data_IF_375151423785
#
_entry.id   IF_375151423785
#
_cell.length_a   1.000
_cell.length_b   1.000
_cell.length_c   1.000
_cell.angle_alpha   90.00
_cell.angle_beta   90.00
_cell.angle_gamma   90.00
#
_symmetry.space_group_name_H-M   'P 1'
#
loop_
_entity.id
_entity.type
_entity.pdbx_description
1 polymer ?
#
# COMPACT_ATOMS: atom_id res chain seq x y z
N UNK A 1 -16.85 36.33 39.81
CA UNK A 1 -15.98 35.14 40.02
C UNK A 1 -16.83 34.19 38.69
N UNK A 2 -16.05 34.26 37.92
CA UNK A 2 -16.39 33.45 36.38
C UNK A 2 -16.27 31.80 36.44
N UNK A 3 -16.81 31.41 36.27
CA UNK A 3 -17.15 29.52 36.18
C UNK A 3 -16.37 29.15 34.77
N UNK A 4 -15.24 29.00 34.30
CA UNK A 4 -14.32 28.87 33.56
C UNK A 4 -14.88 27.13 33.37
N UNK A 5 -16.05 26.54 32.48
CA UNK A 5 -16.70 25.20 32.02
C UNK A 5 -15.63 24.84 31.13
N UNK A 6 -14.79 23.95 31.60
CA UNK A 6 -14.02 23.51 30.39
C UNK A 6 -14.44 22.36 30.13
N UNK A 7 -15.41 22.62 29.01
CA UNK A 7 -15.66 21.60 27.83
C UNK A 7 -14.69 20.60 27.49
N UNK A 8 -14.06 19.16 27.91
CA UNK A 8 -13.64 18.30 27.85
C UNK A 8 -14.23 17.60 26.24
N UNK A 9 -13.96 17.64 25.01
CA UNK A 9 -14.91 17.30 23.87
C UNK A 9 -14.00 15.70 23.79
N UNK A 10 -14.53 14.80 24.43
CA UNK A 10 -13.34 13.12 24.24
C UNK A 10 -13.47 13.20 22.73
N UNK A 11 -11.69 13.12 22.02
CA UNK A 11 -11.81 12.75 21.05
C UNK A 11 -12.39 11.41 20.72
N UNK A 12 -13.50 11.02 20.03
CA UNK A 12 -13.77 10.09 19.50
C UNK A 12 -12.57 9.36 18.75
N UNK A 13 -11.86 8.70 19.28
CA UNK A 13 -11.00 7.78 18.94
C UNK A 13 -12.27 6.93 17.56
N UNK A 14 -12.17 7.35 16.03
CA UNK A 14 -12.88 6.30 15.17
C UNK A 14 -12.26 5.17 15.28
N UNK A 15 -13.38 3.97 15.83
CA UNK A 15 -13.31 2.62 15.79
C UNK A 15 -13.04 2.13 14.54
N UNK A 16 -11.75 1.34 13.97
CA UNK A 16 -11.87 1.27 12.48
C UNK A 16 -12.65 -0.46 12.52
N UNK A 17 -13.56 -0.59 12.12
CA UNK A 17 -14.29 -2.00 12.25
C UNK A 17 -14.30 -2.14 10.96
N UNK A 18 -14.34 -3.32 10.57
CA UNK A 18 -14.10 -4.17 9.26
C UNK A 18 -15.56 -3.34 8.41
N UNK A 19 -17.11 -3.28 9.32
CA UNK A 19 -18.18 -2.38 8.48
C UNK A 19 -17.62 -0.80 8.15
N UNK A 20 -16.98 -0.27 9.06
CA UNK A 20 -16.72 1.05 8.53
C UNK A 20 -15.50 1.07 7.23
N UNK A 21 -14.90 0.38 6.76
CA UNK A 21 -13.82 -0.40 6.24
C UNK A 21 -14.45 -0.26 4.82
N UNK A 22 -15.85 -1.88 4.81
CA UNK A 22 -16.92 -1.44 3.78
C UNK A 22 -17.33 -0.47 3.09
N UNK A 23 -17.57 0.56 4.18
CA UNK A 23 -19.27 1.15 3.96
C UNK A 23 -17.85 2.45 3.30
N UNK A 24 -16.53 2.54 3.90
CA UNK A 24 -16.34 4.08 3.18
C UNK A 24 -15.91 3.68 1.88
N UNK A 25 -16.43 4.66 0.89
CA UNK A 25 -16.30 4.97 -0.53
C UNK A 25 -14.77 5.26 -0.89
N UNK A 26 -13.55 5.70 -0.06
CA UNK A 26 -12.50 5.82 -0.47
C UNK A 26 -11.41 4.58 0.06
N UNK A 27 -12.23 3.57 0.37
CA UNK A 27 -11.40 2.68 0.96
C UNK A 27 -11.47 1.26 -0.39
N UNK A 28 -11.02 1.18 -1.46
CA UNK A 28 -10.80 0.30 -2.43
C UNK A 28 -10.11 -0.74 -2.02
N UNK A 29 -10.88 -2.04 -2.10
CA UNK A 29 -10.67 -3.02 -2.66
C UNK A 29 -9.63 -3.82 -3.85
N UNK A 30 -8.29 -4.04 -3.42
CA UNK A 30 -7.22 -3.94 -4.82
C UNK A 30 -7.34 -5.37 -4.63
N UNK A 31 -6.79 -6.19 -3.63
CA UNK A 31 -6.94 -7.79 -3.78
C UNK A 31 -7.68 -8.91 -2.77
N UNK A 32 -8.82 -9.25 -2.87
CA UNK A 32 -8.89 -10.31 -2.30
C UNK A 32 -8.10 -11.71 -2.31
N UNK A 33 -7.01 -12.07 -1.58
CA UNK A 33 -6.34 -13.72 -1.38
C UNK A 33 -7.39 -14.52 -1.12
N UNK A 34 -7.07 -15.75 -1.56
CA UNK A 34 -7.74 -17.25 -1.59
C UNK A 34 -6.83 -17.44 -0.17
N UNK A 35 -6.38 -16.79 0.71
CA UNK A 35 -5.63 -17.37 2.03
C UNK A 35 -5.68 -16.24 2.73
N UNK A 36 -7.06 -15.44 2.33
CA UNK A 36 -7.20 -15.18 3.94
C UNK A 36 -6.79 -13.73 4.28
N UNK A 37 -6.06 -12.59 3.39
CA UNK A 37 -6.23 -11.47 3.43
C UNK A 37 -6.61 -10.91 2.37
N UNK A 38 -7.23 -9.48 2.67
CA UNK A 38 -8.23 -8.35 1.76
C UNK A 38 -7.06 -7.61 2.13
N UNK A 39 -7.02 -7.01 0.97
CA UNK A 39 -6.52 -5.53 0.82
C UNK A 39 -7.14 -4.42 0.53
N UNK A 40 -7.30 -3.33 1.47
CA UNK A 40 -8.26 -1.99 0.36
C UNK A 40 -6.88 -1.12 1.09
N UNK A 41 -7.35 0.25 0.10
CA UNK A 41 -6.59 1.23 0.35
C UNK A 41 -7.15 2.64 0.03
N UNK A 42 -7.07 3.40 1.12
CA UNK A 42 -7.88 4.47 1.80
C UNK A 42 -6.79 5.73 0.53
N UNK A 43 -8.08 5.41 -0.71
CA UNK A 43 -7.66 6.06 -2.05
C UNK A 43 -7.44 7.77 -1.21
N UNK A 44 -8.08 8.27 -0.40
CA UNK A 44 -7.95 9.71 0.08
C UNK A 44 -6.76 9.95 0.70
N UNK A 45 -6.03 9.35 1.26
CA UNK A 45 -4.73 9.03 2.06
C UNK A 45 -3.55 9.23 1.10
N UNK A 46 -3.83 9.19 0.22
CA UNK A 46 -2.60 8.61 -1.06
C UNK A 46 -1.76 10.43 -1.11
N UNK A 47 -0.75 9.87 -0.89
CA UNK A 47 0.35 11.74 -1.30
C UNK A 47 1.90 10.86 -2.19
N UNK A 48 1.63 11.94 -3.07
CA UNK A 48 2.90 11.93 -3.74
C UNK A 48 4.20 12.53 -2.88
N UNK A 49 4.95 11.41 -2.21
CA UNK A 49 6.48 12.49 -1.59
C UNK A 49 7.70 12.70 -2.18
N UNK A 50 7.74 11.70 -3.58
CA UNK A 50 9.16 12.57 -4.09
C UNK A 50 8.47 12.01 -6.21
N UNK A 51 9.30 12.58 -6.39
CA UNK A 51 9.10 12.70 -7.74
C UNK A 51 10.46 12.76 -8.61
N UNK A 52 10.89 12.58 -9.41
CA UNK A 52 12.55 13.01 -9.57
C UNK A 52 12.69 12.14 -11.17
N UNK A 53 13.69 11.98 -12.16
CA UNK A 53 13.44 11.54 -13.41
C UNK A 53 13.23 9.96 -13.19
N UNK A 54 13.67 9.23 -12.21
CA UNK A 54 14.20 7.94 -12.01
C UNK A 54 13.11 7.51 -11.14
N UNK A 55 13.18 7.77 -9.93
CA UNK A 55 12.54 7.43 -8.83
C UNK A 55 11.29 8.66 -8.35
N UNK A 56 10.60 7.82 -7.84
CA UNK A 56 9.13 8.14 -7.72
C UNK A 56 8.63 7.67 -5.79
N UNK A 57 8.16 8.18 -5.53
CA UNK A 57 7.79 8.07 -3.97
C UNK A 57 6.30 8.45 -3.77
N UNK A 58 5.66 7.38 -2.82
CA UNK A 58 4.08 7.09 -2.38
C UNK A 58 3.84 7.19 -1.31
N UNK A 59 2.93 7.56 -0.55
CA UNK A 59 2.37 6.87 0.70
C UNK A 59 0.95 7.01 0.97
N UNK A 60 0.35 5.92 1.70
CA UNK A 60 -0.77 5.80 1.47
C UNK A 60 -0.94 5.13 2.96
N UNK A 61 -2.70 4.85 3.06
CA UNK A 61 -3.10 3.77 4.32
C UNK A 61 -3.35 2.93 3.75
N UNK A 62 -2.94 1.56 4.17
CA UNK A 62 -3.31 0.40 3.82
C UNK A 62 -4.04 -0.43 4.90
N UNK A 63 -5.53 -0.82 4.74
CA UNK A 63 -5.32 -1.92 5.64
C UNK A 63 -5.53 -3.53 5.09
N UNK A 64 -5.07 -4.16 6.04
CA UNK A 64 -4.53 -5.60 5.82
C UNK A 64 -5.85 -6.48 6.17
N UNK A 65 -6.29 -6.97 5.75
CA UNK A 65 -8.00 -7.56 6.75
C UNK A 65 -7.42 -9.32 6.60
N UNK A 66 -7.94 -9.74 7.67
CA UNK A 66 -7.35 -11.33 7.84
C UNK A 66 -8.50 -11.80 7.85
N UNK A 67 -9.18 -12.40 6.77
CA UNK A 67 -10.74 -13.37 6.77
C UNK A 67 -10.51 -13.96 7.14
N UNK A 68 -11.38 -14.25 7.96
CA UNK A 68 -11.65 -15.26 9.25
C UNK A 68 -12.05 -16.70 8.52
N UNK A 69 -11.24 -17.76 8.00
CA UNK A 69 -11.63 -19.20 8.28
C UNK A 69 -11.49 -19.90 8.86
N UNK A 70 -12.98 -19.98 9.41
CA UNK A 70 -13.59 -20.50 10.66
C UNK A 70 -12.53 -21.81 11.48
N UNK A 71 -11.54 -21.29 12.08
CA UNK A 71 -10.20 -22.30 12.61
C UNK A 71 -9.67 -21.27 13.55
N UNK A 72 -9.65 -19.96 13.39
CA UNK A 72 -8.78 -18.69 14.40
C UNK A 72 -10.01 -17.62 14.56
N UNK A 73 -9.85 -17.68 16.21
CA UNK A 73 -11.03 -17.16 16.41
C UNK A 73 -10.86 -15.80 16.72
N UNK A 74 -9.28 -14.95 16.18
CA UNK A 74 -9.25 -13.97 16.22
C UNK A 74 -8.67 -13.33 14.72
N UNK A 75 -9.88 -12.78 14.07
CA UNK A 75 -9.66 -12.00 12.81
C UNK A 75 -9.36 -10.25 13.48
N UNK A 76 -8.39 -10.28 12.30
CA UNK A 76 -7.41 -8.94 12.97
C UNK A 76 -7.36 -7.70 11.85
N UNK A 77 -7.79 -6.57 12.04
CA UNK A 77 -7.11 -5.26 10.61
C UNK A 77 -5.83 -4.74 10.94
N UNK A 78 -4.83 -4.88 10.21
CA UNK A 78 -3.94 -3.97 10.31
C UNK A 78 -4.20 -2.50 9.46
N UNK A 79 -4.41 -1.62 10.02
CA UNK A 79 -3.97 -0.20 8.89
C UNK A 79 -2.49 0.39 9.38
N UNK A 80 -2.42 0.20 7.79
CA UNK A 80 -0.47 0.21 8.15
C UNK A 80 -0.12 1.84 7.06
N UNK A 81 0.18 2.46 7.26
CA UNK A 81 1.23 3.62 6.74
C UNK A 81 2.46 2.83 6.44
N UNK A 82 2.24 3.26 4.85
CA UNK A 82 3.14 2.62 4.03
C UNK A 82 3.60 3.63 3.10
N UNK A 83 4.73 3.42 2.86
CA UNK A 83 5.45 4.51 1.35
C UNK A 83 6.43 3.59 0.61
N UNK A 84 5.63 3.24 -0.64
CA UNK A 84 6.15 2.80 -1.94
C UNK A 84 7.54 3.52 -2.57
N UNK A 85 8.13 3.15 -2.92
CA UNK A 85 9.53 3.79 -3.92
C UNK A 85 9.42 3.22 -5.06
N UNK A 86 9.43 3.47 -6.11
CA UNK A 86 9.45 3.14 -7.53
C UNK A 86 10.80 3.28 -8.15
N UNK A 87 11.18 2.78 -8.89
CA UNK A 87 12.63 2.58 -9.52
C UNK A 87 11.94 2.33 -10.90
N UNK A 88 12.47 3.74 -11.70
CA UNK A 88 11.41 3.41 -13.72
C UNK A 88 12.46 2.87 -14.81
N UNK A 89 13.86 2.46 -13.93
CA UNK A 89 14.40 2.08 -14.83
C UNK A 89 14.52 0.25 -14.93
N UNK A 90 14.16 -0.01 -13.41
CA UNK A 90 13.42 -1.34 -13.24
C UNK A 90 12.39 -1.84 -13.20
N UNK A 91 11.04 -0.99 -13.45
CA UNK A 91 9.78 -1.34 -14.43
C UNK A 91 9.60 -2.62 -15.12
N UNK A 92 8.57 -3.24 -15.07
CA UNK A 92 8.24 -4.15 -16.14
C UNK A 92 8.80 -4.02 -17.45
N UNK A 93 8.09 -2.90 -17.60
CA UNK A 93 8.08 -2.15 -18.60
C UNK A 93 9.48 -1.62 -19.24
N UNK A 94 10.27 -0.70 -18.63
CA UNK A 94 11.73 -1.23 -18.88
C UNK A 94 12.99 -1.63 -19.08
N UNK A 95 12.48 -3.05 -18.15
CA UNK A 95 13.02 -3.87 -18.52
C UNK A 95 12.81 -5.23 -19.87
N UNK A 96 11.93 -5.14 -20.17
CA UNK A 96 11.27 -5.22 -21.79
C UNK A 96 11.88 -5.00 -22.53
N UNK A 97 12.15 -3.96 -22.52
CA UNK A 97 12.64 -2.95 -23.56
C UNK A 97 14.47 -3.24 -23.88
N UNK A 98 14.68 -4.19 -22.84
CA UNK A 98 16.37 -4.50 -22.88
C UNK A 98 16.46 -5.79 -23.81
N UNK A 99 17.73 -5.70 -24.94
CA UNK A 99 17.16 -6.85 -26.16
C UNK A 99 16.84 -8.25 -25.79
N UNK A 100 17.85 -8.42 -24.14
CA UNK A 100 17.97 -10.01 -23.55
C UNK A 100 16.51 -10.40 -22.90
N UNK A 101 16.14 -9.30 -22.50
CA UNK A 101 14.87 -10.01 -22.08
C UNK A 101 13.79 -9.81 -23.20
N UNK A 102 13.67 -8.95 -24.80
CA UNK A 102 12.37 -8.75 -25.51
C UNK A 102 12.36 -10.11 -26.27
N UNK A 103 13.63 -11.09 -26.03
CA UNK A 103 13.16 -12.20 -26.88
C UNK A 103 13.00 -13.41 -25.94
N UNK A 104 13.01 -13.33 -24.67
CA UNK A 104 12.88 -14.30 -23.63
C UNK A 104 12.17 -14.27 -22.19
N UNK A 105 10.91 -13.78 -22.48
CA UNK A 105 10.02 -13.78 -21.05
C UNK A 105 10.00 -14.92 -19.98
N UNK A 106 10.30 -15.79 -20.16
CA UNK A 106 11.07 -16.51 -19.13
C UNK A 106 12.09 -16.16 -17.92
N UNK A 107 12.91 -15.53 -18.91
CA UNK A 107 14.52 -14.86 -18.19
C UNK A 107 13.87 -13.63 -17.39
N UNK A 108 12.94 -13.06 -17.88
CA UNK A 108 12.28 -12.02 -17.06
C UNK A 108 11.31 -12.02 -16.12
N UNK A 109 11.00 -13.03 -15.66
CA UNK A 109 9.87 -13.47 -14.90
C UNK A 109 10.85 -13.94 -13.86
N UNK A 110 12.07 -14.83 -14.02
CA UNK A 110 12.73 -14.87 -13.30
C UNK A 110 13.68 -14.01 -12.17
N UNK A 111 14.20 -12.97 -13.40
CA UNK A 111 15.11 -12.16 -12.77
C UNK A 111 14.46 -11.09 -11.74
N UNK A 112 12.58 -11.06 -12.12
CA UNK A 112 11.90 -9.83 -11.46
C UNK A 112 11.23 -10.48 -10.24
N UNK A 113 11.30 -11.83 -10.34
CA UNK A 113 10.59 -12.68 -8.87
C UNK A 113 11.05 -12.26 -7.36
N UNK A 114 12.43 -11.84 -7.72
CA UNK A 114 12.84 -10.95 -6.28
C UNK A 114 12.41 -9.39 -6.09
N UNK A 115 13.10 -8.60 -7.13
CA UNK A 115 12.72 -7.37 -7.56
C UNK A 115 11.54 -7.06 -8.58
N UNK A 116 10.64 -6.32 -8.26
CA UNK A 116 9.69 -5.73 -9.22
C UNK A 116 10.70 -4.16 -9.93
N UNK A 117 11.79 -3.53 -9.51
CA UNK A 117 11.94 -2.34 -9.05
C UNK A 117 10.69 -1.59 -8.31
N UNK A 118 10.20 -2.32 -7.36
CA UNK A 118 9.42 -1.33 -6.62
C UNK A 118 10.22 -1.78 -5.08
N UNK A 119 9.98 -1.16 -4.13
CA UNK A 119 10.18 -1.27 -2.30
C UNK A 119 8.80 -0.93 -1.30
N UNK A 120 9.18 -1.43 -0.42
CA UNK A 120 8.03 -0.66 0.68
C UNK A 120 8.75 -0.90 1.88
N UNK A 121 8.73 0.25 2.31
CA UNK A 121 8.86 0.91 3.86
C UNK A 121 7.49 0.65 4.27
N UNK A 122 7.35 -0.12 5.90
CA UNK A 122 6.05 0.48 6.73
C UNK A 122 6.50 1.41 7.60
N UNK A 123 5.84 2.89 7.95
CA UNK A 123 6.05 3.82 8.86
C UNK A 123 5.38 3.67 9.99
N UNK A 124 4.13 3.08 9.99
CA UNK A 124 3.20 2.90 11.35
C UNK A 124 2.32 1.46 11.03
N UNK A 125 2.29 0.73 12.30
CA UNK A 125 1.39 -0.06 11.98
C UNK A 125 0.52 0.06 13.58
N UNK A 126 -1.41 -0.10 13.07
CA UNK A 126 -2.07 0.09 14.04
C UNK A 126 -3.07 -1.01 14.07
N UNK A 127 -3.61 -1.64 14.88
CA UNK A 127 -4.01 -3.02 14.99
C UNK A 127 -5.52 -2.63 15.53
N UNK A 128 -6.72 -3.40 15.13
CA UNK A 128 -7.78 -3.54 15.20
C UNK A 128 -8.61 -5.02 15.57
N UNK A 129 -9.36 -5.41 16.40
CA UNK A 129 -10.35 -6.24 16.35
C UNK A 129 -11.09 -5.96 14.84
N UNK A 130 -12.02 -6.86 14.66
CA UNK A 130 -13.27 -6.52 13.22
C UNK A 130 -14.06 -5.59 14.42
N UNK A 131 -14.58 -5.60 15.46
CA UNK A 131 -15.06 -4.10 16.39
C UNK A 131 -14.37 -3.17 16.22
N UNK A 132 -13.27 -2.84 15.87
CA UNK A 132 -12.57 -1.53 15.61
C UNK A 132 -12.50 -1.66 16.84
N UNK A 133 -12.13 -2.44 18.19
CA UNK A 133 -11.43 -1.98 19.36
C UNK A 133 -9.56 -2.42 18.93
N UNK A 134 -9.12 -1.31 19.34
CA UNK A 134 -8.12 -1.11 19.53
C UNK A 134 -6.87 -2.25 20.14
N UNK A 135 -6.27 -2.98 19.06
CA UNK A 135 -5.50 -3.93 20.33
C UNK A 135 -3.59 -3.20 20.16
N UNK A 136 -3.15 -2.94 19.39
CA UNK A 136 -1.71 -1.85 19.41
C UNK A 136 -1.57 -1.28 18.38
N UNK A 137 -0.57 -0.15 18.59
CA UNK A 137 0.15 1.08 17.94
C UNK A 137 1.75 0.58 17.91
N UNK A 138 2.16 0.31 16.85
CA UNK A 138 3.60 0.21 16.13
C UNK A 138 3.81 1.16 15.54
N UNK A 139 3.46 2.85 16.32
CA UNK A 139 4.16 3.97 15.36
C UNK A 139 5.85 4.23 15.14
N UNK A 140 6.33 4.95 14.84
CA UNK A 140 7.69 5.41 14.18
C UNK A 140 8.74 3.99 13.85
N UNK A 141 8.15 3.62 12.96
CA UNK A 141 9.10 2.20 12.60
C UNK A 141 10.46 2.71 11.50
N UNK A 142 11.52 2.80 11.81
CA UNK A 142 12.65 2.93 10.89
C UNK A 142 12.61 2.69 9.46
N UNK A 143 12.48 3.68 9.16
CA UNK A 143 12.49 3.53 7.08
C UNK A 143 13.64 2.62 7.09
N UNK A 144 12.65 1.49 6.18
CA UNK A 144 13.28 0.15 5.99
C UNK A 144 12.86 -0.36 4.51
N UNK A 145 13.38 -0.19 3.20
CA UNK A 145 12.72 -0.52 2.14
C UNK A 145 13.09 -1.87 2.05
N UNK A 146 11.94 -2.94 1.93
CA UNK A 146 12.06 -4.26 1.41
C UNK A 146 11.67 -4.42 -0.60
N UNK A 147 12.35 -5.28 -0.87
CA UNK A 147 11.62 -5.17 -2.55
C UNK A 147 10.85 -6.03 -2.32
N UNK A 148 9.70 -5.49 -3.50
CA UNK A 148 8.06 -6.18 -4.03
C UNK A 148 8.63 -7.02 -4.85
N UNK A 149 8.34 -8.65 -4.63
CA UNK A 149 8.10 -8.86 -5.49
C UNK A 149 7.35 -9.10 -6.83
N UNK A 150 7.28 -9.51 -7.80
CA UNK A 150 6.13 -9.40 -9.35
C UNK A 150 4.84 -10.73 -8.56
N UNK A 151 5.33 -11.37 -7.83
CA UNK A 151 3.96 -12.32 -7.36
C UNK A 151 3.46 -11.40 -6.19
N UNK A 152 4.22 -11.06 -5.33
CA UNK A 152 3.55 -10.88 -4.05
C UNK A 152 2.64 -9.67 -4.36
N UNK A 153 0.95 -9.98 -3.32
CA UNK A 153 0.03 -9.03 -3.20
C UNK A 153 0.39 -7.61 -2.91
N UNK A 154 1.24 -7.56 -2.22
CA UNK A 154 1.74 -5.69 -2.67
C UNK A 154 1.98 -5.50 -3.55
N UNK A 155 2.74 -6.16 -4.62
CA UNK A 155 2.78 -5.25 -6.04
C UNK A 155 1.97 -4.99 -6.60
N UNK A 156 0.66 -5.46 -6.38
CA UNK A 156 -0.84 -4.89 -7.09
C UNK A 156 -1.27 -3.61 -5.97
N UNK A 157 -0.99 -3.81 -4.74
CA UNK A 157 -1.55 -2.81 -4.12
C UNK A 157 -0.69 -1.50 -4.66
N UNK A 158 0.78 -1.12 -4.88
CA UNK A 158 1.61 -0.41 -5.27
C UNK A 158 1.44 0.13 -6.70
N UNK A 159 1.03 -1.09 -7.56
CA UNK A 159 0.84 -0.56 -9.07
C UNK A 159 -0.49 0.28 -8.61
N UNK A 160 -1.72 0.21 -8.19
CA UNK A 160 -2.89 0.68 -7.65
C UNK A 160 -2.62 2.05 -7.27
N UNK A 161 -1.61 2.01 -6.07
CA UNK A 161 -1.20 3.79 -5.23
C UNK A 161 -0.40 4.56 -5.93
N UNK A 162 0.69 3.58 -6.99
CA UNK A 162 0.85 4.46 -8.25
C UNK A 162 0.17 4.98 -9.22
N UNK A 163 -1.07 4.32 -9.60
CA UNK A 163 -1.56 4.73 -10.56
C UNK A 163 -2.85 6.35 -10.31
N UNK A 164 -3.32 5.91 -8.80
CA UNK A 164 -3.76 6.95 -8.55
C UNK A 164 -3.41 8.17 -8.33
N UNK A 165 -1.64 8.00 -7.98
CA UNK A 165 -0.86 8.97 -7.54
C UNK A 165 -0.22 9.92 -8.48
N UNK A 166 -0.35 9.27 -9.42
CA UNK A 166 0.75 9.03 -10.78
C UNK A 166 -0.37 9.27 -12.14
N UNK A 167 -1.42 9.04 -12.69
CA UNK A 167 -2.23 8.83 -13.67
C UNK A 167 -1.84 7.98 -14.65
N UNK A 168 -0.71 6.88 -13.92
CA UNK A 168 -0.77 5.76 -15.06
C UNK A 168 -0.11 4.61 -14.23
N UNK A 169 -0.24 3.40 -14.43
CA UNK A 169 0.46 2.47 -13.57
C UNK A 169 1.95 2.31 -13.71
N UNK A 170 2.50 1.67 -12.79
CA UNK A 170 4.15 1.66 -12.74
C UNK A 170 4.90 0.15 -13.51
N UNK A 171 4.41 -0.58 -13.76
CA UNK A 171 4.23 -1.58 -14.64
C UNK A 171 4.46 -0.93 -16.33
N UNK A 172 3.73 -0.25 -16.71
CA UNK A 172 3.71 0.77 -17.51
C UNK A 172 4.75 1.70 -17.88
N UNK A 173 5.10 2.20 -17.02
CA UNK A 173 6.41 3.26 -17.14
C UNK A 173 7.87 3.27 -17.64
N UNK A 174 7.90 3.91 -18.62
CA UNK A 174 9.31 3.46 -19.08
C UNK A 174 10.28 4.97 -19.15
N UNK A 175 11.53 5.01 -18.83
CA UNK A 175 12.29 6.48 -19.16
C UNK A 175 11.86 7.62 -20.56
N UNK A 176 11.23 6.89 -21.09
CA UNK A 176 10.85 7.69 -22.44
C UNK A 176 8.96 8.10 -22.07
N UNK A 177 8.56 7.85 -21.09
CA UNK A 177 7.43 8.16 -20.62
C UNK A 177 6.67 9.26 -19.66
N UNK A 178 7.41 10.53 -20.19
CA UNK A 178 6.93 11.50 -19.13
C UNK A 178 5.42 11.71 -18.68
N UNK A 179 5.31 11.69 -17.11
CA UNK A 179 3.77 11.84 -17.19
C UNK A 179 3.39 13.52 -17.47
N UNK A 180 2.76 13.44 -17.92
CA UNK A 180 1.55 14.70 -17.80
C UNK A 180 1.52 15.19 -16.86
N UNK A 181 1.90 16.78 -16.72
CA UNK A 181 2.00 17.38 -15.46
C UNK A 181 0.24 18.00 -15.38
#
# INVERSE_FOLDING_TARGET
>A
MLLLVCIVIPLQIQAISMEAIKNDKNNVPILTGKNAITYFVDKSSIKRVEENQFIYKAQAVVYEVENNNSRRTNSYIHKVLVTYRYDINHSVASVLRTPQYAQDYSLLIYAKQASSGMKLTINSVEDFNYEGVALGNFGNIPEQYVDVALHDPKYVVGNYIFKEAYGTAFENMTLHKKLNK
#
